data_IF_755666686168
#
_entry.id   IF_755666686168
#
_cell.length_a   1.000
_cell.length_b   1.000
_cell.length_c   1.000
_cell.angle_alpha   90.00
_cell.angle_beta   90.00
_cell.angle_gamma   90.00
#
_symmetry.space_group_name_H-M   'P 1'
#
loop_
_entity.id
_entity.type
_entity.pdbx_description
1 polymer ?
#
# COMPACT_ATOMS: atom_id res chain seq x y z
N UNK A 1 -19.92 -17.60 -26.08
CA UNK A 1 -19.11 -16.54 -27.05
C UNK A 1 -19.23 -15.40 -26.50
N UNK A 2 -19.93 -15.27 -25.60
CA UNK A 2 -20.44 -13.51 -25.05
C UNK A 2 -19.38 -13.76 -23.53
N UNK A 3 -19.59 -14.97 -22.94
CA UNK A 3 -18.65 -14.55 -21.68
C UNK A 3 -16.82 -14.62 -21.72
N UNK A 4 -16.18 -15.03 -22.85
CA UNK A 4 -15.12 -15.39 -23.42
C UNK A 4 -15.07 -13.93 -23.62
N UNK A 5 -15.64 -13.07 -24.95
CA UNK A 5 -15.53 -11.45 -25.08
C UNK A 5 -15.51 -10.70 -23.66
N UNK A 6 -16.39 -10.98 -22.70
CA UNK A 6 -16.39 -10.47 -21.42
C UNK A 6 -15.13 -10.39 -20.44
N UNK A 7 -14.90 -11.66 -20.34
CA UNK A 7 -13.29 -12.05 -19.86
C UNK A 7 -12.43 -11.52 -20.26
N UNK A 8 -12.09 -11.39 -21.25
CA UNK A 8 -11.19 -10.59 -22.52
C UNK A 8 -10.90 -9.14 -22.36
N UNK A 9 -12.45 -8.67 -22.04
CA UNK A 9 -12.59 -7.19 -22.28
C UNK A 9 -11.92 -6.85 -20.75
N UNK A 10 -12.20 -7.68 -19.90
CA UNK A 10 -11.90 -7.61 -18.37
C UNK A 10 -10.02 -7.86 -18.00
N UNK A 11 -9.63 -8.61 -18.94
CA UNK A 11 -8.30 -8.75 -19.05
C UNK A 11 -8.05 -7.44 -19.28
N UNK A 12 -8.39 -6.98 -20.68
CA UNK A 12 -7.13 -5.87 -21.04
C UNK A 12 -7.81 -4.53 -20.49
N UNK A 13 -8.83 -4.24 -19.47
CA UNK A 13 -9.22 -3.07 -18.84
C UNK A 13 -7.92 -3.08 -17.80
N UNK A 14 -6.89 -4.03 -17.94
CA UNK A 14 -5.84 -3.74 -16.68
C UNK A 14 -4.43 -2.32 -17.30
N UNK A 15 -4.82 -1.20 -17.16
CA UNK A 15 -4.00 -0.20 -17.91
C UNK A 15 -4.31 1.22 -17.11
N UNK A 16 -3.09 1.49 -16.55
CA UNK A 16 -2.59 2.55 -15.66
C UNK A 16 -2.67 2.80 -13.88
N UNK A 17 -1.61 2.33 -13.60
CA UNK A 17 -1.32 2.22 -12.28
C UNK A 17 -0.50 3.99 -12.12
N UNK A 18 -1.79 4.87 -11.01
CA UNK A 18 -0.94 6.13 -10.71
C UNK A 18 -0.66 5.89 -9.43
N UNK A 19 0.26 5.43 -8.56
CA UNK A 19 0.31 5.47 -6.97
C UNK A 19 0.99 7.04 -6.45
N UNK A 20 0.33 7.77 -6.77
CA UNK A 20 0.87 9.27 -5.68
C UNK A 20 1.62 8.69 -4.57
N UNK A 21 0.79 7.74 -3.78
CA UNK A 21 0.91 7.39 -2.02
C UNK A 21 1.35 5.96 -1.86
N UNK A 22 1.91 5.60 -0.84
CA UNK A 22 1.94 4.44 -0.63
C UNK A 22 1.35 4.01 0.85
N UNK A 23 0.60 3.11 0.96
CA UNK A 23 -0.26 2.28 2.27
C UNK A 23 0.79 1.57 2.88
N UNK A 24 1.56 1.87 3.94
CA UNK A 24 2.24 1.45 5.01
C UNK A 24 1.39 0.55 5.67
N UNK A 25 0.28 0.51 6.01
CA UNK A 25 -0.14 -0.31 7.14
C UNK A 25 -1.03 -1.33 6.15
N UNK A 26 -0.78 -1.26 5.06
CA UNK A 26 -1.30 -2.69 4.23
C UNK A 26 -0.21 -3.38 4.02
N UNK A 27 1.15 -3.27 4.22
CA UNK A 27 2.64 -4.09 4.71
C UNK A 27 2.72 -4.22 6.01
N UNK A 28 2.17 -3.99 6.77
CA UNK A 28 2.34 -4.59 8.30
C UNK A 28 1.95 -6.17 8.20
N UNK A 29 2.79 -7.07 8.99
CA UNK A 29 2.35 -8.52 8.51
C UNK A 29 1.83 -8.58 10.20
N UNK A 30 0.73 -9.36 10.70
CA UNK A 30 0.36 -10.05 11.74
C UNK A 30 1.44 -10.91 12.21
N UNK A 31 1.89 -11.27 13.40
CA UNK A 31 2.35 -12.51 13.72
C UNK A 31 3.22 -13.19 13.34
N UNK A 32 4.90 -13.03 13.32
CA UNK A 32 5.99 -12.95 13.10
C UNK A 32 7.00 -14.29 14.35
N UNK A 33 7.79 -15.17 13.76
CA UNK A 33 8.45 -15.19 14.91
C UNK A 33 9.49 -14.24 15.28
N UNK A 34 9.88 -14.01 16.22
CA UNK A 34 11.31 -13.59 16.92
C UNK A 34 12.27 -13.18 16.05
N UNK A 35 13.32 -11.92 15.46
CA UNK A 35 14.25 -12.29 14.88
C UNK A 35 14.62 -11.26 13.71
N UNK A 36 15.31 -11.29 13.15
CA UNK A 36 15.36 -11.03 11.57
C UNK A 36 14.75 -11.72 10.84
N UNK A 37 13.90 -11.41 9.48
CA UNK A 37 13.37 -11.28 8.63
C UNK A 37 13.50 -10.82 7.02
N UNK A 38 14.11 -10.84 6.04
CA UNK A 38 13.82 -10.41 4.77
C UNK A 38 12.58 -10.84 3.95
N UNK A 39 12.82 -10.19 2.61
CA UNK A 39 12.09 -10.72 1.77
C UNK A 39 12.05 -9.72 0.20
N UNK A 40 12.39 -10.59 -0.52
CA UNK A 40 13.00 -9.69 -1.79
C UNK A 40 12.11 -10.38 -3.01
N UNK A 41 11.03 -9.35 -3.58
CA UNK A 41 10.03 -9.38 -4.96
C UNK A 41 10.83 -8.91 -6.11
N UNK A 42 10.98 -9.36 -7.36
CA UNK A 42 11.39 -8.65 -8.62
C UNK A 42 10.40 -9.46 -9.25
N UNK A 43 9.65 -8.11 -10.35
CA UNK A 43 8.91 -8.27 -11.10
C UNK A 43 9.46 -7.67 -12.41
N UNK A 44 9.16 -8.48 -13.43
CA UNK A 44 9.89 -8.23 -15.13
C UNK A 44 8.64 -8.84 -15.78
N UNK A 45 8.70 -7.43 -16.89
CA UNK A 45 7.65 -7.28 -18.01
C UNK A 45 8.10 -7.14 -19.25
N UNK A 46 8.11 -7.87 -20.31
CA UNK A 46 8.73 -7.90 -21.67
C UNK A 46 7.48 -7.95 -22.66
N UNK A 47 6.72 -6.84 -23.29
CA UNK A 47 5.86 -7.17 -24.60
C UNK A 47 6.71 -6.46 -25.34
N UNK A 48 6.56 -7.14 -27.28
CA UNK A 48 7.25 -6.94 -28.23
C UNK A 48 6.13 -7.02 -29.08
N UNK A 49 5.76 -6.18 -30.48
CA UNK A 49 4.85 -6.20 -31.24
C UNK A 49 4.28 -5.58 -31.31
N UNK A 50 2.02 -5.27 -31.30
CA UNK A 50 1.81 -4.25 -31.90
C UNK A 50 1.83 -2.98 -30.95
N UNK A 51 1.86 -3.47 -29.48
CA UNK A 51 2.24 -2.87 -28.50
C UNK A 51 3.55 -3.05 -27.88
N UNK A 52 4.50 -2.46 -27.75
CA UNK A 52 5.91 -2.20 -26.93
C UNK A 52 6.07 -1.83 -25.38
N UNK A 53 6.86 -2.34 -24.39
CA UNK A 53 7.16 -2.01 -23.21
C UNK A 53 7.76 -2.55 -22.64
N UNK A 54 8.54 -2.50 -21.85
CA UNK A 54 9.42 -2.86 -20.87
C UNK A 54 9.00 -2.84 -19.30
N UNK A 55 8.95 -3.43 -18.63
CA UNK A 55 8.81 -3.12 -17.36
C UNK A 55 9.98 -3.48 -16.37
N UNK A 56 10.01 -3.21 -14.99
CA UNK A 56 10.59 -4.19 -13.99
C UNK A 56 10.10 -3.25 -12.58
N UNK A 57 9.75 -4.05 -11.25
CA UNK A 57 9.60 -3.46 -10.07
C UNK A 57 10.39 -4.69 -9.35
N UNK A 58 10.91 -4.02 -8.04
CA UNK A 58 11.59 -4.33 -7.21
C UNK A 58 11.24 -3.87 -5.44
N UNK A 59 11.05 -5.00 -4.87
CA UNK A 59 10.82 -4.91 -3.27
C UNK A 59 11.59 -5.76 -2.41
N UNK A 60 12.52 -4.82 -1.62
CA UNK A 60 13.25 -4.94 -0.81
C UNK A 60 12.28 -4.86 0.74
N UNK A 61 12.16 -5.91 1.52
CA UNK A 61 11.62 -6.05 2.87
C UNK A 61 12.32 -6.40 4.06
N UNK A 62 12.87 -5.83 5.12
CA UNK A 62 13.49 -6.41 6.15
C UNK A 62 12.48 -6.07 7.35
N UNK A 63 12.31 -6.59 8.19
CA UNK A 63 12.00 -7.04 9.23
C UNK A 63 12.67 -7.37 11.02
N UNK A 64 12.57 -6.35 11.94
CA UNK A 64 13.19 -7.07 12.81
C UNK A 64 12.09 -7.39 14.27
N UNK A 65 12.33 -8.12 14.82
CA UNK A 65 10.78 -8.59 16.02
C UNK A 65 11.67 -8.96 16.95
N UNK A 66 10.55 -8.79 18.23
CA UNK A 66 10.91 -8.86 19.47
C UNK A 66 9.72 -9.11 20.32
N UNK A 67 9.47 -9.68 21.36
CA UNK A 67 8.74 -9.23 21.67
C UNK A 67 8.04 -8.16 22.58
N UNK A 68 8.62 -7.37 22.70
CA UNK A 68 7.86 -5.86 23.36
C UNK A 68 7.99 -4.85 21.86
N UNK A 69 8.49 -4.90 21.13
CA UNK A 69 8.45 -4.33 19.59
C UNK A 69 8.81 -4.88 18.46
N UNK A 70 8.71 -4.14 17.50
CA UNK A 70 8.49 -4.34 15.81
C UNK A 70 9.68 -3.18 14.84
N UNK A 71 10.13 -3.94 14.35
CA UNK A 71 10.30 -2.63 13.20
C UNK A 71 10.57 -3.43 11.83
N UNK A 72 10.50 -2.57 10.98
CA UNK A 72 10.93 -2.33 9.53
C UNK A 72 11.26 -1.77 8.56
N UNK A 73 12.20 -2.18 7.28
CA UNK A 73 11.72 -1.02 6.39
C UNK A 73 11.78 -1.82 5.28
N UNK A 74 11.31 -1.27 4.39
CA UNK A 74 10.30 -1.51 3.44
C UNK A 74 10.93 -0.93 1.97
N UNK A 75 11.63 -1.07 1.04
CA UNK A 75 12.05 -0.11 -0.02
C UNK A 75 11.29 -0.51 -1.35
N UNK A 76 10.92 0.15 -2.55
CA UNK A 76 10.37 -0.24 -3.47
C UNK A 76 10.80 0.63 -4.66
N UNK A 77 10.91 -0.01 -5.72
CA UNK A 77 11.55 0.77 -7.30
C UNK A 77 10.60 -0.17 -8.29
N UNK A 78 10.33 0.94 -9.04
CA UNK A 78 9.34 0.68 -9.99
C UNK A 78 9.43 1.60 -11.44
N UNK A 79 9.75 1.34 -12.66
CA UNK A 79 9.62 1.17 -13.60
C UNK A 79 9.26 0.88 -14.73
N UNK A 80 8.31 1.61 -15.40
CA UNK A 80 7.83 0.96 -17.09
C UNK A 80 7.85 2.09 -18.02
N UNK A 81 8.48 1.17 -19.09
CA UNK A 81 8.19 2.58 -20.27
C UNK A 81 7.49 1.63 -21.56
N UNK A 82 6.77 2.55 -22.21
CA UNK A 82 6.00 1.80 -23.09
C UNK A 82 5.85 3.04 -24.31
N UNK A 83 6.48 2.18 -26.09
CA UNK A 83 6.20 3.46 -27.08
C UNK A 83 7.42 4.17 -26.91
N UNK A 84 8.23 3.97 -26.13
CA UNK A 84 9.99 4.94 -25.74
C UNK A 84 9.17 6.06 -24.72
N UNK A 85 8.33 5.55 -24.20
CA UNK A 85 7.82 7.00 -23.10
C UNK A 85 7.74 6.45 -21.97
N UNK A 86 8.10 6.88 -21.14
CA UNK A 86 8.43 6.64 -19.34
C UNK A 86 6.77 6.77 -18.84
N UNK A 87 6.32 5.54 -18.60
CA UNK A 87 5.03 5.45 -18.46
C UNK A 87 4.98 5.29 -16.36
N UNK A 88 5.80 4.84 -15.86
CA UNK A 88 6.16 4.97 -14.77
C UNK A 88 7.31 5.06 -14.42
N UNK A 89 7.99 6.03 -13.07
CA UNK A 89 8.78 5.84 -12.52
C UNK A 89 9.28 6.21 -11.25
N UNK A 90 8.93 5.74 -10.41
CA UNK A 90 9.11 5.78 -8.65
C UNK A 90 9.70 4.90 -8.31
N UNK A 91 9.73 5.46 -7.02
CA UNK A 91 10.34 4.51 -5.66
C UNK A 91 9.80 4.69 -4.00
N UNK A 92 9.78 4.29 -3.20
CA UNK A 92 9.89 4.89 -1.42
C UNK A 92 10.76 3.87 -1.20
N UNK A 93 11.20 4.71 -0.07
CA UNK A 93 11.85 3.85 0.61
C UNK A 93 11.01 4.43 2.35
N UNK A 94 10.82 3.44 3.46
CA UNK A 94 9.70 3.51 4.33
C UNK A 94 10.39 2.75 5.68
N UNK A 95 10.28 3.64 7.01
CA UNK A 95 11.09 2.74 7.97
C UNK A 95 10.20 2.78 9.23
N UNK A 96 9.49 1.73 9.64
CA UNK A 96 8.80 1.98 10.79
C UNK A 96 9.26 1.13 12.22
N UNK A 97 9.30 1.94 13.15
CA UNK A 97 9.37 1.20 14.72
C UNK A 97 7.78 1.56 15.49
N UNK A 98 7.77 0.14 15.89
CA UNK A 98 6.32 -0.35 16.75
C UNK A 98 6.60 -0.81 17.95
N UNK A 99 5.77 0.04 19.37
CA UNK A 99 6.23 -0.45 20.66
C UNK A 99 4.86 -1.10 20.98
N UNK A 100 5.10 -2.54 21.87
CA UNK A 100 3.71 -3.17 22.03
C UNK A 100 3.49 -3.01 23.25
N UNK A 101 2.81 -1.66 24.10
CA UNK A 101 2.60 -1.65 25.63
C UNK A 101 1.60 -3.00 25.75
N UNK A 102 1.00 -3.08 25.55
CA UNK A 102 -0.32 -4.50 25.49
C UNK A 102 -0.86 -4.59 24.70
N UNK A 103 -2.02 -5.71 24.91
CA UNK A 103 -2.59 -6.23 23.48
C UNK A 103 -3.77 -5.10 22.72
N UNK A 104 -4.24 -3.92 23.28
CA UNK A 104 -5.04 -2.99 23.04
C UNK A 104 -3.90 -2.02 22.35
N UNK A 105 -3.33 -1.30 22.93
CA UNK A 105 -1.93 -0.23 22.48
C UNK A 105 -0.54 -0.18 21.75
N UNK A 106 -0.75 0.04 20.43
CA UNK A 106 0.75 -0.02 20.19
C UNK A 106 1.08 1.62 19.62
N UNK A 107 1.59 2.36 20.48
CA UNK A 107 2.54 3.44 19.76
C UNK A 107 3.62 3.12 18.21
N UNK A 108 3.45 4.34 17.71
CA UNK A 108 4.06 3.60 16.76
C UNK A 108 5.35 5.40 15.90
N UNK A 109 6.24 4.64 15.46
CA UNK A 109 6.60 6.36 14.68
C UNK A 109 7.21 5.43 13.51
N UNK A 110 7.41 6.74 12.16
CA UNK A 110 8.04 6.14 10.70
C UNK A 110 8.84 7.38 10.28
N UNK A 111 9.25 6.85 9.79
CA UNK A 111 9.84 7.93 8.47
C UNK A 111 9.81 7.26 6.91
N UNK A 112 9.76 8.20 6.23
CA UNK A 112 9.16 7.83 4.59
C UNK A 112 10.03 8.61 3.67
N UNK A 113 10.95 8.73 2.74
CA UNK A 113 10.83 9.05 1.76
C UNK A 113 10.27 8.32 0.08
N UNK A 114 10.08 9.22 -0.69
CA UNK A 114 9.39 8.45 -2.39
C UNK A 114 9.47 9.98 -3.06
N UNK A 115 9.48 9.13 -4.26
CA UNK A 115 9.13 10.20 -5.51
C UNK A 115 8.41 9.21 -6.58
N UNK A 116 7.52 10.20 -7.60
CA UNK A 116 6.82 9.04 -8.51
C UNK A 116 6.94 10.48 -9.65
N UNK A 117 7.18 10.13 -10.55
CA UNK A 117 7.15 10.77 -11.88
C UNK A 117 5.83 11.41 -12.38
N UNK A 118 5.11 9.92 -12.55
CA UNK A 118 3.81 10.30 -13.23
C UNK A 118 2.47 11.47 -12.50
N UNK A 119 2.78 11.64 -11.16
CA UNK A 119 1.85 12.51 -10.55
C UNK A 119 2.85 13.64 -10.20
N UNK A 120 3.98 13.90 -10.99
CA UNK A 120 4.49 14.71 -10.77
C UNK A 120 5.52 15.43 -9.45
N UNK A 121 5.85 14.30 -8.49
CA UNK A 121 5.91 14.42 -7.67
C UNK A 121 7.71 14.26 -7.64
N UNK A 122 8.68 14.77 -7.19
CA UNK A 122 10.00 14.91 -7.79
C UNK A 122 10.38 14.95 -6.10
N UNK A 123 10.33 14.92 -5.06
CA UNK A 123 10.44 14.50 -4.10
C UNK A 123 9.23 14.50 -2.88
N UNK A 124 9.39 13.42 -1.36
CA UNK A 124 8.10 13.93 -0.53
C UNK A 124 8.90 13.22 0.60
N UNK A 125 8.78 13.81 1.39
CA UNK A 125 9.55 13.32 2.77
C UNK A 125 8.59 13.04 4.17
N UNK A 126 8.70 12.30 4.42
CA UNK A 126 7.22 11.99 5.67
C UNK A 126 8.35 11.91 7.25
N UNK A 127 8.09 12.11 8.16
CA UNK A 127 8.22 12.24 9.34
C UNK A 127 6.73 12.02 10.51
N UNK A 128 6.51 11.01 10.91
CA UNK A 128 5.40 10.84 11.75
C UNK A 128 5.70 9.33 12.92
N UNK A 129 4.30 9.68 13.81
CA UNK A 129 3.85 8.57 14.79
C UNK A 129 2.72 9.16 15.38
N UNK A 130 2.18 7.69 15.79
CA UNK A 130 0.86 7.80 16.16
C UNK A 130 0.67 6.17 17.26
N UNK A 131 -0.60 6.27 17.57
CA UNK A 131 -1.09 4.97 17.88
C UNK A 131 -2.09 4.32 17.75
N UNK A 132 -1.63 3.23 17.71
CA UNK A 132 -2.58 1.90 16.69
C UNK A 132 -3.33 1.48 18.02
N UNK A 133 -4.58 1.59 18.01
CA UNK A 133 -5.76 0.90 18.94
C UNK A 133 -6.07 -0.14 18.79
N UNK A 134 -6.33 -1.43 19.08
CA UNK A 134 -7.00 -2.74 18.74
C UNK A 134 -8.37 -2.89 19.09
N UNK A 135 -9.24 -2.42 18.23
CA UNK A 135 -11.13 -2.41 18.94
C UNK A 135 -11.66 -3.56 18.79
N UNK A 136 -11.10 -4.87 18.20
CA UNK A 136 -11.76 -6.30 18.32
C UNK A 136 -10.48 -6.83 17.32
N UNK A 137 -10.14 -7.79 18.50
CA UNK A 137 -8.75 -8.85 18.16
C UNK A 137 -9.59 -10.24 18.66
N UNK A 138 -9.56 -10.94 17.75
CA UNK A 138 -10.05 -12.86 17.66
C UNK A 138 -8.65 -13.04 17.24
N UNK A 139 -8.15 -14.10 18.43
CA UNK A 139 -6.64 -14.91 17.60
C UNK A 139 -7.01 -15.43 16.72
N UNK A 140 -6.64 -15.32 15.38
CA UNK A 140 -6.73 -15.94 14.09
C UNK A 140 -5.31 -17.27 14.48
N UNK A 141 -4.99 -17.51 15.47
CA UNK A 141 -4.29 -18.31 16.34
C UNK A 141 -4.63 -19.75 16.51
N UNK A 142 -5.51 -20.01 16.78
CA UNK A 142 -5.77 -21.52 17.11
C UNK A 142 -6.93 -21.34 16.19
N UNK A 143 -6.70 -23.11 15.15
CA UNK A 143 -6.89 -23.85 14.61
C UNK A 143 -8.60 -23.28 13.72
N UNK A 144 -8.66 -23.04 12.26
CA UNK A 144 -9.47 -22.87 11.43
C UNK A 144 -10.96 -22.32 11.25
N UNK A 145 -11.03 -21.26 12.76
CA UNK A 145 -11.78 -20.31 12.76
C UNK A 145 -12.10 -18.99 12.26
N UNK A 146 -13.60 -18.79 11.98
CA UNK A 146 -13.84 -17.71 11.21
C UNK A 146 -13.35 -16.80 12.06
N UNK A 147 -12.96 -15.43 11.78
CA UNK A 147 -12.03 -14.08 12.94
C UNK A 147 -12.37 -12.73 12.40
N UNK A 148 -12.16 -12.21 13.19
CA UNK A 148 -12.48 -10.50 12.16
C UNK A 148 -11.80 -10.09 13.78
N UNK A 149 -10.70 -9.20 13.16
CA UNK A 149 -10.31 -8.12 13.44
C UNK A 149 -9.86 -6.67 13.38
N UNK A 150 -10.29 -5.68 14.08
CA UNK A 150 -10.19 -4.20 13.66
C UNK A 150 -9.34 -3.49 14.96
N UNK A 151 -8.53 -2.28 13.83
CA UNK A 151 -7.61 -1.78 14.18
C UNK A 151 -7.84 -0.27 13.44
N UNK A 152 -8.04 0.66 14.39
CA UNK A 152 -8.09 2.21 14.75
C UNK A 152 -6.33 3.24 14.88
N UNK A 153 -5.99 3.47 13.57
CA UNK A 153 -4.71 4.18 14.19
C UNK A 153 -5.23 5.69 13.74
N UNK A 154 -4.39 6.67 14.77
CA UNK A 154 -4.55 7.88 15.19
C UNK A 154 -3.17 8.51 15.34
N UNK A 155 -2.70 9.52 14.21
CA UNK A 155 -1.46 10.02 14.05
C UNK A 155 -1.49 11.76 13.36
N UNK A 156 -0.02 11.80 13.47
CA UNK A 156 0.40 13.04 12.73
C UNK A 156 1.69 12.70 12.56
N UNK A 157 1.82 13.42 10.44
CA UNK A 157 3.01 13.62 10.19
C UNK A 157 3.17 14.57 9.68
N UNK A 158 4.57 15.51 9.63
CA UNK A 158 5.39 16.31 8.98
C UNK A 158 5.87 15.74 7.35
N UNK A 159 4.75 16.65 6.73
CA UNK A 159 5.03 16.74 5.12
C UNK A 159 5.88 17.56 4.73
N UNK A 160 7.01 17.35 3.43
CA UNK A 160 7.45 17.86 3.12
C UNK A 160 7.35 17.13 1.25
N UNK A 161 6.83 18.02 0.07
CA UNK A 161 6.37 17.94 -1.39
C UNK A 161 7.25 18.35 -2.03
N UNK A 162 7.85 18.48 -3.15
CA UNK A 162 8.10 19.08 -4.07
C UNK A 162 7.49 18.68 -5.47
N UNK A 163 6.89 19.31 -5.82
CA UNK A 163 5.92 18.83 -7.48
C UNK A 163 6.56 19.75 -8.50
N UNK A 164 6.75 19.06 -9.53
CA UNK A 164 7.79 19.34 -10.86
C UNK A 164 6.78 19.95 -11.86
N UNK A 165 6.41 20.81 -11.25
CA UNK A 165 5.76 21.74 -11.92
C UNK A 165 6.39 23.55 -12.19
N UNK A 166 6.27 24.33 -13.12
CA UNK A 166 6.96 25.60 -13.14
C UNK A 166 6.14 27.08 -12.67
N UNK A 167 6.56 27.46 -11.79
CA UNK A 167 7.48 27.55 -10.83
C UNK A 167 7.36 26.18 -9.97
N UNK A 168 8.94 25.18 -9.71
CA UNK A 168 8.45 24.34 -8.61
C UNK A 168 7.91 24.85 -7.46
N UNK A 169 6.72 23.80 -6.91
CA UNK A 169 6.10 23.73 -6.31
C UNK A 169 6.63 22.79 -4.64
N UNK A 170 7.05 23.86 -3.70
CA UNK A 170 7.22 23.04 -2.47
C UNK A 170 6.23 23.72 -1.50
N UNK A 171 6.36 22.09 -0.86
CA UNK A 171 5.27 22.35 0.53
C UNK A 171 5.60 21.73 1.88
N UNK A 172 5.21 22.67 2.81
CA UNK A 172 5.63 21.92 3.99
C UNK A 172 4.40 22.51 4.94
N UNK A 173 3.82 21.01 5.49
CA UNK A 173 2.87 20.85 6.15
C UNK A 173 2.67 19.79 7.21
N UNK A 174 1.97 19.89 8.70
CA UNK A 174 1.49 18.81 9.47
C UNK A 174 0.17 18.36 9.06
N UNK A 175 0.34 16.85 8.75
CA UNK A 175 -0.86 16.11 8.11
C UNK A 175 -1.37 15.36 9.26
N UNK A 176 -2.71 15.46 9.81
CA UNK A 176 -3.00 13.99 10.63
C UNK A 176 -3.20 12.85 9.45
N UNK A 177 -3.09 12.23 10.38
CA UNK A 177 -3.04 10.39 9.45
C UNK A 177 -3.52 9.56 10.13
N UNK A 178 -4.58 9.40 9.68
CA UNK A 178 -5.84 8.38 10.92
C UNK A 178 -5.72 6.72 9.86
N UNK A 179 -6.03 5.61 10.65
CA UNK A 179 -6.60 4.76 9.47
C UNK A 179 -7.28 4.09 9.97
N UNK A 180 -7.91 2.76 9.25
CA UNK A 180 -9.05 1.80 9.65
C UNK A 180 -8.34 0.45 9.06
N UNK A 181 -7.84 -0.48 9.90
CA UNK A 181 -7.60 -1.73 9.17
C UNK A 181 -8.56 -2.55 9.77
N UNK A 182 -9.18 -3.45 8.71
CA UNK A 182 -9.85 -4.72 8.63
C UNK A 182 -9.24 -6.00 8.27
N UNK A 183 -9.33 -6.63 9.18
CA UNK A 183 -9.36 -8.18 8.78
C UNK A 183 -10.21 -9.07 8.97
N UNK A 184 -10.89 -9.75 8.01
CA UNK A 184 -12.04 -10.46 8.13
C UNK A 184 -11.55 -11.81 7.30
N UNK A 185 -11.99 -13.12 8.31
CA UNK A 185 -11.39 -14.45 7.83
C UNK A 185 -12.82 -14.99 7.97
N UNK A 186 -14.48 -15.12 7.07
CA UNK A 186 -15.43 -15.77 7.56
C UNK A 186 -15.34 -17.26 7.60
N UNK A 187 -14.12 -17.63 6.48
CA UNK A 187 -13.93 -19.32 6.61
C UNK A 187 -12.40 -19.14 6.39
N UNK A 188 -12.20 -20.78 5.90
CA UNK A 188 -10.79 -20.70 5.78
C UNK A 188 -10.15 -20.45 4.65
N UNK A 189 -11.37 -21.16 3.67
CA UNK A 189 -10.74 -20.69 1.94
C UNK A 189 -11.29 -18.81 1.91
N UNK A 190 -11.25 -18.08 2.57
CA UNK A 190 -11.64 -16.72 2.25
C UNK A 190 -11.30 -16.01 3.46
N UNK A 191 -10.81 -15.11 3.27
CA UNK A 191 -10.28 -13.82 4.14
C UNK A 191 -10.19 -12.02 3.17
N UNK A 192 -10.81 -11.15 4.07
CA UNK A 192 -10.12 -10.13 3.47
C UNK A 192 -9.34 -9.19 4.36
N UNK A 193 -8.63 -8.44 3.70
CA UNK A 193 -8.01 -7.19 4.37
C UNK A 193 -8.19 -6.19 3.59
N UNK A 194 -8.45 -5.08 4.66
CA UNK A 194 -9.08 -3.66 4.48
C UNK A 194 -7.92 -2.66 5.08
N UNK A 195 -7.62 -2.07 4.02
CA UNK A 195 -6.80 -1.05 5.01
C UNK A 195 -7.35 0.71 4.55
N UNK A 196 -7.75 1.15 5.23
CA UNK A 196 -8.22 2.97 4.83
C UNK A 196 -7.49 3.78 5.67
N UNK A 197 -6.84 4.74 4.98
CA UNK A 197 -6.00 6.24 5.46
C UNK A 197 -6.83 6.90 5.46
N UNK A 198 -6.85 8.22 6.27
CA UNK A 198 -7.52 9.17 6.22
C UNK A 198 -6.63 10.51 6.22
N UNK A 199 -6.26 11.05 5.58
CA UNK A 199 -5.49 12.16 6.16
C UNK A 199 -5.75 13.12 6.01
N UNK A 200 -5.00 14.70 6.50
CA UNK A 200 -6.19 15.86 6.63
C UNK A 200 -4.48 17.16 6.97
N UNK A 201 -4.61 18.10 6.19
CA UNK A 201 -3.64 19.02 6.91
C UNK A 201 -4.63 19.71 7.90
N UNK A 202 -3.86 19.62 8.67
CA UNK A 202 -4.55 20.50 10.00
C UNK A 202 -4.74 22.02 10.07
N UNK A 203 -4.31 22.94 9.29
CA UNK A 203 -4.79 24.21 8.70
C UNK A 203 -5.43 24.50 7.58
N UNK A 204 -5.50 23.23 6.46
CA UNK A 204 -6.19 23.58 5.87
C UNK A 204 -7.22 22.48 5.41
N UNK A 205 -8.51 22.03 6.12
CA UNK A 205 -9.12 20.84 5.96
C UNK A 205 -9.79 20.17 4.88
N UNK A 206 -9.89 20.93 3.99
CA UNK A 206 -10.37 21.09 2.52
C UNK A 206 -8.78 20.19 1.73
N UNK A 207 -8.07 19.93 1.92
CA UNK A 207 -6.92 19.80 1.37
C UNK A 207 -6.64 17.77 2.58
N UNK A 208 -7.31 17.06 1.99
CA UNK A 208 -7.60 15.74 2.37
C UNK A 208 -6.91 15.04 1.09
N UNK A 209 -6.63 13.75 1.76
CA UNK A 209 -6.07 12.17 1.25
C UNK A 209 -6.81 11.44 1.78
N UNK A 210 -7.82 10.32 0.67
CA UNK A 210 -7.86 8.80 1.37
C UNK A 210 -7.07 7.74 0.84
N UNK A 211 -6.56 7.07 1.16
CA UNK A 211 -5.90 5.50 0.79
C UNK A 211 -6.60 4.44 1.27
N UNK A 212 -7.16 3.34 -0.23
CA UNK A 212 -7.72 2.30 0.36
C UNK A 212 -7.31 1.28 -0.40
N UNK A 213 -6.28 0.42 0.39
CA UNK A 213 -5.78 -1.21 0.23
C UNK A 213 -6.81 -2.23 0.41
N UNK A 214 -7.95 -2.84 -0.26
CA UNK A 214 -8.29 -4.09 -0.06
C UNK A 214 -8.04 -5.02 -0.48
N UNK A 215 -7.81 -6.25 -0.22
CA UNK A 215 -7.52 -7.62 -0.41
C UNK A 215 -8.59 -8.73 -0.16
N UNK A 216 -8.81 -8.72 -1.21
CA UNK A 216 -9.76 -10.30 -1.26
C UNK A 216 -8.28 -11.72 -1.80
N UNK A 217 -8.81 -12.63 -0.68
CA UNK A 217 -7.78 -13.69 -0.72
C UNK A 217 -8.47 -15.10 -0.97
N UNK A 218 -8.78 -16.45 -2.06
CA UNK A 218 -9.74 -17.49 -1.95
C UNK A 218 -8.38 -18.41 -2.03
N UNK A 219 -8.37 -19.07 -1.56
CA UNK A 219 -7.93 -19.96 -0.92
C UNK A 219 -8.25 -21.63 -1.82
N UNK A 220 -7.56 -21.93 -2.69
CA UNK A 220 -7.76 -22.67 -4.40
C UNK A 220 -7.24 -24.49 -3.49
N UNK A 221 -6.20 -23.90 -2.91
CA UNK A 221 -5.68 -25.39 -1.85
C UNK A 221 -4.77 -24.56 -0.96
N UNK A 222 -4.46 -25.75 -0.25
CA UNK A 222 -3.07 -24.86 0.88
C UNK A 222 -1.81 -23.94 0.41
N UNK A 223 -1.36 -24.56 -0.97
CA UNK A 223 -0.40 -23.80 -1.01
C UNK A 223 -0.61 -22.36 -2.17
N UNK A 224 -1.81 -22.73 -3.15
CA UNK A 224 -2.47 -22.10 -4.08
C UNK A 224 -3.44 -21.31 -4.10
N UNK A 225 -3.64 -19.44 -3.56
CA UNK A 225 -4.17 -18.78 -3.51
C UNK A 225 -4.60 -17.93 -4.71
N UNK A 226 -5.75 -17.64 -5.26
CA UNK A 226 -6.27 -16.53 -5.53
C UNK A 226 -6.71 -15.15 -4.87
N UNK A 227 -6.00 -14.22 -5.63
CA UNK A 227 -5.80 -12.78 -5.26
C UNK A 227 -6.59 -11.87 -5.48
N UNK A 228 -7.44 -11.11 -5.44
CA UNK A 228 -8.30 -9.47 -6.00
C UNK A 228 -7.72 -8.42 -5.16
N UNK A 229 -6.92 -7.58 -5.51
CA UNK A 229 -6.49 -6.22 -5.01
C UNK A 229 -7.92 -4.90 -5.42
N UNK A 230 -7.73 -4.10 -4.93
CA UNK A 230 -8.43 -3.02 -5.27
C UNK A 230 -7.75 -1.56 -4.16
N UNK A 231 -6.86 -1.15 -5.17
CA UNK A 231 -6.24 -0.35 -4.54
C UNK A 231 -7.01 1.33 -5.00
N UNK A 232 -7.61 2.11 -4.10
CA UNK A 232 -8.31 3.51 -4.30
C UNK A 232 -7.08 4.55 -3.84
N UNK A 233 -6.83 5.71 -4.45
CA UNK A 233 -6.20 7.08 -3.89
C UNK A 233 -7.56 7.89 -4.23
N UNK A 234 -7.44 9.15 -3.46
CA UNK A 234 -8.27 10.10 -3.42
C UNK A 234 -7.40 11.28 -3.03
N UNK A 235 -7.16 12.02 -3.98
CA UNK A 235 -6.20 13.52 -3.11
C UNK A 235 -7.46 14.36 -3.77
N UNK A 236 -7.55 15.42 -2.73
CA UNK A 236 -8.80 16.66 -2.98
C UNK A 236 -8.09 17.68 -3.81
N UNK A 237 -6.47 18.28 -3.44
CA UNK A 237 -5.73 19.00 -4.24
C UNK A 237 -4.38 18.31 -4.87
N UNK A 238 -4.94 17.94 -5.73
CA UNK A 238 -3.83 17.17 -6.62
C UNK A 238 -3.01 18.03 -7.23
N UNK A 239 -1.61 18.16 -7.84
CA UNK A 239 -1.14 19.25 -8.85
C UNK A 239 -2.12 19.33 -9.89
N UNK A 240 -1.93 20.42 -10.66
CA UNK A 240 -2.04 20.73 -11.99
C UNK A 240 -2.20 19.66 -13.06
N UNK A 241 -3.22 19.19 -14.01
CA UNK A 241 -2.93 18.14 -14.73
C UNK A 241 -3.54 16.73 -14.18
N UNK A 242 -2.86 16.43 -13.01
CA UNK A 242 -3.27 15.14 -12.30
C UNK A 242 -4.69 15.25 -11.74
N UNK A 243 -5.42 13.93 -12.12
CA UNK A 243 -6.84 13.74 -11.83
C UNK A 243 -6.95 13.38 -10.14
N UNK A 244 -8.36 13.85 -9.27
CA UNK A 244 -7.88 13.73 -7.70
C UNK A 244 -8.07 11.99 -7.32
N UNK A 245 -8.37 11.06 -8.01
CA UNK A 245 -8.73 10.12 -7.74
C UNK A 245 -7.59 8.85 -9.13
N UNK A 246 -7.39 7.77 -8.72
CA UNK A 246 -7.16 6.72 -9.22
C UNK A 246 -7.78 5.25 -8.18
N UNK A 247 -8.19 4.40 -9.20
CA UNK A 247 -8.64 2.97 -9.12
C UNK A 247 -8.03 2.07 -9.31
N UNK A 248 -7.37 1.44 -8.83
CA UNK A 248 -6.13 0.23 -9.69
C UNK A 248 -7.20 -1.44 -9.48
N UNK A 249 -7.08 -2.35 -10.02
CA UNK A 249 -7.87 -3.27 -9.72
C UNK A 249 -6.92 -4.46 -10.18
N UNK A 250 -6.19 -5.09 -9.71
CA UNK A 250 -5.58 -6.16 -9.80
C UNK A 250 -6.08 -7.93 -9.51
N UNK A 251 -5.55 -8.60 -10.48
CA UNK A 251 -5.75 -9.89 -9.85
C UNK A 251 -5.08 -10.88 -10.48
N UNK A 252 -4.57 -12.27 -9.49
CA UNK A 252 -3.49 -13.10 -9.43
C UNK A 252 -3.62 -14.39 -8.97
N UNK A 253 -2.80 -15.33 -8.54
CA UNK A 253 -2.73 -15.82 -8.31
C UNK A 253 -1.17 -15.90 -7.03
N UNK A 254 -1.13 -16.40 -6.27
CA UNK A 254 0.01 -16.39 -5.27
C UNK A 254 0.32 -18.36 -4.82
N UNK A 255 1.30 -18.37 -4.46
CA UNK A 255 2.19 -19.79 -4.69
C UNK A 255 2.67 -19.59 -3.32
N UNK A 256 1.93 -20.69 -1.98
CA UNK A 256 3.09 -20.21 -0.65
C UNK A 256 3.75 -21.48 -0.80
N UNK A 257 5.12 -21.42 -0.46
CA UNK A 257 5.76 -22.96 -0.51
C UNK A 257 6.38 -23.07 0.67
#
# INVERSE_FOLDING_TARGET
MYLIRILTFLLLASSFVVYSQVNTEAIRKSKINEGFKSRIDLLFGLNSGNSEFISGEGRLRIDYIKPAYRSFIVGEIAYKEGNKAVISDKAFLHGRFIYEIDSLLEPEFFIQKEYNDFVLLTDRNLIGGGIRISISKKDFVTDSSAGFDAYLGVGAMYEMEEINIIPTHITEIIRSTNYLTLNWKPSDNFSINSVTYFQVDVNRLNDHRILNDTRFQFSITESVKFVFNLNYRFDKEPPEGVKEYDLEIKNGITLEL
#
